data_IF_340123464859
#
_entry.id   IF_340123464859
#
_cell.length_a   1.000
_cell.length_b   1.000
_cell.length_c   1.000
_cell.angle_alpha   90.00
_cell.angle_beta   90.00
_cell.angle_gamma   90.00
#
_symmetry.space_group_name_H-M   'P 1'
#
loop_
_entity.id
_entity.type
_entity.pdbx_description
1 polymer ?
#
# COMPACT_ATOMS: atom_id res chain seq x y z
N UNK A 1 21.18 -19.92 -0.98
CA UNK A 1 20.89 -19.08 -2.45
C UNK A 1 19.16 -18.32 -2.04
N UNK A 2 18.89 -17.47 -1.50
CA UNK A 2 17.52 -16.59 -1.24
C UNK A 2 16.72 -16.79 -3.10
N UNK A 3 15.97 -17.47 -2.74
CA UNK A 3 14.76 -18.17 -3.72
C UNK A 3 14.16 -16.27 -4.27
N UNK A 4 14.63 -15.89 -5.38
CA UNK A 4 13.75 -14.64 -6.13
C UNK A 4 12.53 -14.39 -5.77
N UNK A 5 11.76 -14.43 -5.00
CA UNK A 5 10.10 -14.46 -4.72
C UNK A 5 9.67 -12.91 -5.93
N UNK A 6 10.88 -12.51 -6.60
CA UNK A 6 10.28 -11.07 -7.26
C UNK A 6 9.66 -11.29 -8.35
N UNK A 7 7.91 -10.63 -8.74
CA UNK A 7 7.17 -11.31 -9.34
C UNK A 7 7.14 -9.76 -10.16
N UNK A 8 7.31 -10.13 -11.81
CA UNK A 8 7.40 -8.88 -12.60
C UNK A 8 6.16 -9.66 -13.79
N UNK A 9 5.88 -8.24 -14.45
CA UNK A 9 4.61 -8.58 -15.51
C UNK A 9 3.95 -7.20 -15.54
N UNK A 10 4.33 -6.60 -16.45
CA UNK A 10 3.48 -5.58 -17.04
C UNK A 10 3.27 -5.43 -18.66
N UNK A 11 3.46 -6.53 -19.14
CA UNK A 11 3.45 -6.33 -20.95
C UNK A 11 2.21 -7.38 -21.64
N UNK A 12 2.24 -6.96 -22.66
CA UNK A 12 1.35 -7.35 -23.62
C UNK A 12 0.78 -9.16 -23.23
N UNK A 13 1.92 -9.95 -22.96
CA UNK A 13 0.77 -11.55 -23.21
C UNK A 13 0.68 -11.82 -22.12
N UNK A 14 0.99 -10.86 -20.49
CA UNK A 14 0.47 -10.87 -19.37
C UNK A 14 -0.81 -10.21 -18.97
N UNK A 15 -0.96 -9.39 -19.98
CA UNK A 15 -1.69 -7.80 -19.40
C UNK A 15 -3.40 -8.37 -18.92
N UNK A 16 -4.43 -9.42 -19.72
CA UNK A 16 -5.21 -10.30 -19.44
C UNK A 16 -5.34 -11.01 -18.53
N UNK A 17 -4.47 -11.53 -18.30
CA UNK A 17 -4.13 -12.52 -16.93
C UNK A 17 -4.18 -12.23 -15.54
N UNK A 18 -2.83 -10.58 -15.36
CA UNK A 18 -2.98 -10.34 -14.13
C UNK A 18 -3.12 -9.33 -13.96
N UNK A 19 -3.80 -8.60 -15.04
CA UNK A 19 -4.22 -7.13 -14.39
C UNK A 19 -5.77 -6.89 -14.86
N UNK A 20 -6.55 -5.77 -14.45
CA UNK A 20 -7.49 -5.45 -14.62
C UNK A 20 -7.87 -4.01 -14.69
N UNK A 21 -8.57 -3.65 -15.48
CA UNK A 21 -9.13 -2.47 -15.55
C UNK A 21 -10.05 -2.19 -15.33
N UNK A 22 -10.70 -1.04 -14.79
CA UNK A 22 -11.66 -0.21 -14.03
C UNK A 22 -11.56 1.00 -14.16
N UNK A 23 -12.59 1.32 -15.12
CA UNK A 23 -12.84 3.19 -15.80
C UNK A 23 -14.47 3.40 -15.66
N UNK A 24 -14.60 4.59 -16.09
CA UNK A 24 -15.44 5.25 -16.22
C UNK A 24 -15.77 5.61 -17.32
N UNK A 25 -14.78 5.29 -18.22
CA UNK A 25 -14.94 5.36 -19.46
C UNK A 25 -14.64 4.41 -20.56
N UNK A 26 -15.79 4.00 -21.29
CA UNK A 26 -15.05 2.64 -21.97
C UNK A 26 -14.19 3.13 -23.43
N UNK A 27 -13.92 4.28 -23.40
CA UNK A 27 -12.43 4.76 -24.44
C UNK A 27 -11.67 5.01 -24.45
N UNK A 28 -11.09 4.14 -22.73
CA UNK A 28 -9.68 4.26 -22.60
C UNK A 28 -8.77 3.41 -23.32
N UNK A 29 -7.48 3.60 -23.50
CA UNK A 29 -6.66 2.53 -24.31
C UNK A 29 -5.52 2.08 -23.22
N UNK A 30 -5.11 0.78 -23.42
CA UNK A 30 -3.58 -0.02 -22.75
C UNK A 30 -3.14 -0.35 -24.06
N UNK A 31 -1.86 -0.01 -24.02
CA UNK A 31 -1.09 -0.21 -25.21
C UNK A 31 0.26 -0.26 -25.22
N UNK A 32 1.14 -1.42 -25.71
CA UNK A 32 2.53 -1.82 -25.29
C UNK A 32 3.15 -1.58 -26.11
N UNK A 33 4.40 -1.26 -25.86
CA UNK A 33 6.06 -1.19 -26.97
C UNK A 33 7.15 -1.56 -25.78
N UNK A 34 6.88 -3.16 -26.08
CA UNK A 34 7.90 -3.84 -25.03
C UNK A 34 7.22 -4.08 -24.06
N UNK A 35 7.94 -3.99 -22.90
CA UNK A 35 7.40 -4.00 -21.70
C UNK A 35 6.95 -3.03 -21.41
N UNK A 36 6.73 -1.62 -21.73
CA UNK A 36 6.23 -0.54 -21.44
C UNK A 36 4.67 -0.67 -22.03
N UNK A 37 3.70 -0.12 -21.03
CA UNK A 37 2.40 -0.16 -20.99
C UNK A 37 2.27 1.78 -20.79
N UNK A 38 1.50 2.01 -22.45
CA UNK A 38 0.81 3.16 -22.16
C UNK A 38 -0.66 3.08 -22.10
N UNK A 39 -0.42 3.88 -20.75
CA UNK A 39 -2.58 3.94 -20.72
C UNK A 39 -2.93 5.47 -21.05
N UNK A 40 -4.08 5.56 -21.85
CA UNK A 40 -4.55 6.60 -22.02
C UNK A 40 -6.18 6.84 -21.20
N UNK A 41 -6.35 7.26 -20.11
CA UNK A 41 -7.50 7.73 -19.64
C UNK A 41 -8.32 8.53 -19.83
N UNK A 42 -9.25 8.97 -20.66
CA UNK A 42 -9.91 10.13 -20.78
C UNK A 42 -11.16 10.31 -19.67
N UNK A 43 -11.35 9.81 -18.10
CA UNK A 43 -11.60 9.68 -17.24
C UNK A 43 -10.96 9.19 -16.06
N UNK A 44 -11.40 8.56 -14.93
CA UNK A 44 -11.00 8.18 -14.10
C UNK A 44 -10.90 6.73 -14.50
N UNK A 45 -9.85 6.30 -13.93
CA UNK A 45 -9.29 5.29 -14.13
C UNK A 45 -8.65 4.14 -13.25
N UNK A 46 -8.21 2.83 -13.19
CA UNK A 46 -7.39 1.75 -12.18
C UNK A 46 -7.45 0.92 -12.78
N UNK A 47 -6.07 0.99 -12.91
CA UNK A 47 -5.30 -0.77 -13.42
C UNK A 47 -5.22 -1.69 -12.18
N UNK A 48 -5.70 -2.44 -12.27
CA UNK A 48 -5.57 -3.00 -10.50
C UNK A 48 -4.81 -4.70 -11.17
N UNK A 49 -3.64 -4.88 -10.11
CA UNK A 49 -2.99 -6.18 -10.54
C UNK A 49 -4.05 -7.35 -9.49
N UNK A 50 -4.38 -8.58 -10.33
CA UNK A 50 -5.34 -9.59 -9.93
C UNK A 50 -4.93 -9.68 -8.42
N UNK A 51 -3.56 -10.56 -8.69
CA UNK A 51 -2.84 -11.42 -7.27
C UNK A 51 -3.13 -9.97 -5.84
N UNK A 52 -3.38 -10.99 -4.97
CA UNK A 52 -3.62 -9.93 -3.55
C UNK A 52 -1.98 -10.25 -3.24
N UNK A 53 -1.86 -9.17 -2.50
CA UNK A 53 -0.42 -8.84 -1.64
C UNK A 53 -0.33 -8.83 -0.33
N UNK A 54 0.27 -9.76 0.24
CA UNK A 54 0.38 -9.62 1.72
C UNK A 54 1.87 -10.02 2.71
N UNK A 55 1.76 -9.68 4.08
CA UNK A 55 3.25 -9.65 4.48
C UNK A 55 4.04 -8.38 4.26
N UNK A 56 5.06 -8.72 4.26
CA UNK A 56 5.92 -7.70 3.63
C UNK A 56 6.15 -7.66 2.06
N UNK A 57 5.92 -5.93 1.94
CA UNK A 57 5.60 -5.91 -0.18
C UNK A 57 6.85 -4.65 -0.33
N UNK A 58 7.44 -5.23 -1.10
CA UNK A 58 7.88 -4.36 -1.68
C UNK A 58 7.03 -4.04 -3.04
N UNK A 59 7.10 -3.18 -3.41
CA UNK A 59 6.24 -2.87 -5.04
C UNK A 59 7.59 -1.62 -6.02
N UNK A 60 8.07 -2.21 -6.64
CA UNK A 60 8.80 -1.35 -7.92
C UNK A 60 8.27 -1.24 -9.17
N UNK A 61 8.32 0.37 -9.90
CA UNK A 61 7.75 0.43 -11.29
C UNK A 61 9.14 1.66 -11.95
N UNK A 62 8.76 2.33 -12.98
CA UNK A 62 9.39 3.17 -13.45
C UNK A 62 8.09 3.65 -14.15
N UNK A 63 7.28 4.97 -14.17
CA UNK A 63 6.43 5.89 -14.78
C UNK A 63 6.90 7.04 -14.94
N UNK A 64 6.21 8.06 -16.62
CA UNK A 64 5.93 9.06 -16.58
C UNK A 64 4.47 9.13 -17.24
N UNK A 65 4.44 10.87 -16.67
CA UNK A 65 3.26 11.12 -17.97
C UNK A 65 3.77 11.94 -18.66
N UNK A 66 2.54 11.80 -19.76
CA UNK A 66 3.12 11.78 -21.28
C UNK A 66 2.73 13.73 -21.52
N UNK A 67 2.89 14.41 -22.34
CA UNK A 67 2.53 15.55 -22.56
C UNK A 67 3.35 15.78 -24.37
N UNK A 68 3.00 15.90 -25.15
CA UNK A 68 3.40 15.46 -26.26
C UNK A 68 2.61 16.65 -27.08
N UNK A 69 1.24 16.81 -26.64
CA UNK A 69 0.65 17.86 -27.39
C UNK A 69 -0.44 18.98 -26.35
N UNK A 70 -0.57 20.12 -27.04
CA UNK A 70 -1.32 20.96 -26.24
C UNK A 70 -2.65 20.53 -25.24
N UNK A 71 -3.17 19.15 -25.92
CA UNK A 71 -3.82 18.78 -24.96
C UNK A 71 -3.83 18.13 -24.05
N UNK A 72 -2.84 17.21 -23.99
CA UNK A 72 -2.35 16.22 -22.86
C UNK A 72 -2.12 17.45 -21.32
N UNK A 73 -2.83 16.74 -20.11
CA UNK A 73 -2.57 16.94 -18.95
C UNK A 73 -1.44 16.28 -17.95
N UNK A 74 -0.44 17.36 -17.36
CA UNK A 74 0.38 16.82 -16.63
C UNK A 74 -0.57 16.93 -15.20
N UNK A 75 -0.99 15.55 -14.66
CA UNK A 75 -1.35 15.34 -13.47
C UNK A 75 -1.81 14.30 -13.50
N UNK A 76 -1.95 13.41 -12.18
CA UNK A 76 -2.44 12.40 -11.51
C UNK A 76 -1.30 10.82 -12.22
N UNK A 77 -0.21 11.10 -11.49
CA UNK A 77 0.14 9.66 -11.50
C UNK A 77 0.31 8.88 -10.31
N UNK A 78 -0.87 8.51 -9.42
CA UNK A 78 -1.27 8.09 -8.63
C UNK A 78 -1.20 6.40 -8.52
N UNK A 79 -1.00 6.39 -7.24
CA UNK A 79 -1.26 4.61 -7.07
C UNK A 79 -2.11 4.26 -5.48
N UNK A 80 -3.04 2.97 -5.42
CA UNK A 80 -3.26 2.48 -4.37
C UNK A 80 -2.50 1.16 -3.92
N UNK A 81 -2.50 1.04 -2.97
CA UNK A 81 -1.73 0.02 -2.39
C UNK A 81 -2.49 -0.91 -1.20
N UNK A 82 -2.63 -2.34 -1.47
CA UNK A 82 -2.88 -2.80 0.46
C UNK A 82 -4.30 -2.36 0.23
N UNK A 83 -5.27 -2.16 -1.13
CA UNK A 83 -6.41 -1.85 -1.32
C UNK A 83 -7.44 -3.36 -0.92
N UNK A 84 -8.68 -3.48 -0.39
CA UNK A 84 -9.53 -4.66 0.08
C UNK A 84 -10.57 -3.70 0.28
N UNK A 85 -12.06 -3.89 0.07
CA UNK A 85 -13.41 -4.05 -0.05
C UNK A 85 -13.61 -4.10 1.55
N UNK A 86 -13.71 -3.58 2.76
CA UNK A 86 -14.23 -3.90 3.95
C UNK A 86 -15.55 -5.22 3.90
N UNK A 87 -16.53 -4.56 3.14
CA UNK A 87 -17.94 -5.67 2.86
C UNK A 87 -17.37 -6.83 2.17
N UNK A 88 -16.42 -7.30 1.30
CA UNK A 88 -16.04 -8.27 0.51
C UNK A 88 -14.40 -8.60 0.61
N UNK A 89 -13.58 -8.63 1.70
CA UNK A 89 -12.38 -8.59 2.18
C UNK A 89 -11.23 -9.32 1.29
N UNK A 90 -11.66 -10.47 0.78
CA UNK A 90 -11.46 -11.60 0.05
C UNK A 90 -11.78 -11.43 -1.59
N UNK A 91 -12.53 -10.12 -1.98
CA UNK A 91 -13.03 -10.22 -3.40
C UNK A 91 -13.12 -8.99 -3.33
N UNK A 92 -12.06 -8.14 -3.54
CA UNK A 92 -12.11 -6.55 -4.31
C UNK A 92 -12.70 -6.41 -5.79
N UNK A 93 -13.15 -7.57 -6.94
CA UNK A 93 -14.02 -7.33 -7.58
C UNK A 93 -15.51 -7.44 -7.44
N UNK A 94 -15.88 -7.56 -6.48
CA UNK A 94 -17.33 -7.73 -5.88
C UNK A 94 -17.82 -6.52 -6.66
N UNK A 95 -17.93 -5.82 -5.89
CA UNK A 95 -18.12 -4.14 -6.03
C UNK A 95 -17.81 -3.60 -7.10
N UNK A 96 -16.96 -3.67 -8.12
CA UNK A 96 -16.14 -3.07 -9.31
C UNK A 96 -16.92 -2.63 -10.00
N UNK A 97 -17.86 -3.25 -11.09
CA UNK A 97 -18.90 -2.33 -11.79
C UNK A 97 -19.61 -0.87 -11.27
N UNK A 98 -19.55 -1.03 -9.45
CA UNK A 98 -20.54 -0.01 -9.02
C UNK A 98 -19.38 1.32 -8.62
N UNK A 99 -17.81 0.45 -8.31
CA UNK A 99 -17.08 1.88 -8.34
C UNK A 99 -16.81 2.49 -9.74
N UNK A 100 -16.83 1.71 -10.68
CA UNK A 100 -16.55 1.99 -12.02
C UNK A 100 -15.50 2.85 -12.29
N UNK A 101 -14.12 3.12 -11.55
CA UNK A 101 -13.26 3.59 -12.27
C UNK A 101 -13.38 5.22 -11.37
N UNK A 102 -14.24 5.67 -10.75
CA UNK A 102 -14.79 6.78 -10.01
C UNK A 102 -14.11 6.54 -8.76
N UNK A 103 -13.87 8.22 -8.81
CA UNK A 103 -12.40 7.64 -7.56
C UNK A 103 -13.01 8.35 -6.32
N UNK A 104 -14.46 8.82 -6.62
CA UNK A 104 -15.23 8.78 -4.80
C UNK A 104 -15.69 7.87 -4.16
N UNK A 105 -15.80 6.72 -5.29
CA UNK A 105 -16.34 5.36 -4.81
C UNK A 105 -15.02 4.78 -4.43
N UNK A 106 -14.21 5.17 -5.02
CA UNK A 106 -12.76 4.54 -3.89
C UNK A 106 -12.92 4.45 -2.29
N UNK A 107 -13.56 5.45 -1.84
CA UNK A 107 -13.59 5.98 -0.30
C UNK A 107 -14.50 4.94 0.45
N UNK A 108 -14.84 3.59 -0.54
CA UNK A 108 -15.14 2.64 -0.30
C UNK A 108 -14.30 1.38 0.49
N UNK A 109 -12.65 1.77 -0.31
CA UNK A 109 -11.68 0.96 0.31
C UNK A 109 -11.30 1.28 0.97
N UNK A 110 -10.45 0.34 2.04
CA UNK A 110 -9.22 0.45 2.91
C UNK A 110 -7.82 0.18 2.04
N UNK A 111 -7.13 1.37 2.02
CA UNK A 111 -5.80 0.95 1.38
C UNK A 111 -4.63 2.74 1.50
N UNK A 112 -4.21 2.37 1.04
CA UNK A 112 -2.88 3.15 1.46
C UNK A 112 -3.12 3.96 0.09
N UNK A 113 -3.12 5.37 -0.42
CA UNK A 113 -3.47 6.32 -1.69
C UNK A 113 -1.83 7.16 -1.60
N UNK A 114 -1.22 7.31 -2.60
CA UNK A 114 -0.72 8.12 -2.71
C UNK A 114 -0.62 8.97 -4.19
N UNK A 115 -1.04 10.26 -4.25
CA UNK A 115 -1.72 11.25 -5.22
C UNK A 115 -0.38 11.94 -5.80
N UNK A 116 0.16 11.75 -6.69
CA UNK A 116 1.61 12.27 -7.37
C UNK A 116 1.10 13.14 -8.31
N UNK A 117 1.32 14.57 -7.93
CA UNK A 117 0.74 15.69 -9.17
C UNK A 117 -0.73 15.44 -9.13
N UNK A 118 -1.40 15.69 -8.31
CA UNK A 118 -3.25 15.93 -8.09
C UNK A 118 -3.16 17.49 -8.29
N UNK A 119 -4.36 17.34 -8.56
CA UNK A 119 -5.17 18.64 -8.67
C UNK A 119 -4.20 19.39 -9.66
N UNK A 120 -4.29 18.95 -10.76
CA UNK A 120 -3.66 19.94 -11.76
C UNK A 120 -2.03 20.18 -11.41
N UNK A 121 -1.37 19.26 -10.94
CA UNK A 121 -0.56 19.00 -10.64
C UNK A 121 0.01 20.27 -9.65
N UNK A 122 -0.58 20.34 -8.56
CA UNK A 122 -0.37 21.08 -8.05
C UNK A 122 -0.06 20.62 -5.98
N UNK A 123 -0.47 19.49 -6.04
CA UNK A 123 -0.26 18.93 -5.13
C UNK A 123 0.62 17.29 -5.15
N UNK A 124 1.31 17.48 -4.28
CA UNK A 124 1.23 15.20 -3.99
C UNK A 124 1.00 14.92 -2.48
N UNK A 125 0.18 14.40 -1.88
CA UNK A 125 -0.47 13.63 -1.12
C UNK A 125 -0.87 12.01 -0.85
N UNK A 126 -0.39 12.02 0.33
CA UNK A 126 -0.79 10.44 0.97
C UNK A 126 -1.95 10.33 2.21
N UNK A 127 -2.25 9.40 1.53
CA UNK A 127 -3.49 9.33 2.90
C UNK A 127 -3.74 7.85 2.93
N UNK A 128 -4.25 7.69 3.98
CA UNK A 128 -4.71 6.51 4.15
C UNK A 128 -6.76 6.15 3.60
N UNK A 129 -7.14 5.47 3.63
CA UNK A 129 -8.15 5.17 3.08
C UNK A 129 -8.63 4.48 4.55
N UNK A 130 -9.96 4.44 5.04
CA UNK A 130 -10.67 3.21 6.15
C UNK A 130 -11.87 2.48 5.56
N UNK A 131 -11.87 2.42 4.66
CA UNK A 131 -13.60 2.13 4.09
C UNK A 131 -14.60 2.90 4.34
N UNK A 132 -14.59 4.37 4.76
CA UNK A 132 -15.55 5.36 5.48
C UNK A 132 -16.58 5.09 3.97
N UNK A 133 -17.63 5.24 3.57
CA UNK A 133 -18.05 5.36 2.46
C UNK A 133 -19.10 6.87 2.87
N UNK A 134 -19.20 6.97 3.44
CA UNK A 134 -20.02 8.34 4.42
C UNK A 134 -19.01 9.83 3.46
N UNK A 135 -18.09 9.35 3.02
CA UNK A 135 -16.47 10.38 2.69
C UNK A 135 -17.21 10.33 1.12
N UNK A 136 -18.08 9.64 0.53
CA UNK A 136 -18.46 9.59 -0.91
C UNK A 136 -19.29 11.14 -1.10
N UNK A 137 -20.26 10.97 -0.33
CA UNK A 137 -21.09 12.14 -0.15
C UNK A 137 -20.72 13.55 0.57
N UNK A 138 -19.87 13.15 1.76
CA UNK A 138 -19.38 13.99 2.91
C UNK A 138 -17.87 14.22 2.65
N UNK A 139 -17.77 15.65 2.22
CA UNK A 139 -16.72 16.13 2.01
C UNK A 139 -15.76 15.60 3.30
N UNK A 140 -16.26 15.79 4.46
CA UNK A 140 -15.80 16.21 5.77
C UNK A 140 -15.54 14.84 6.66
N UNK A 141 -15.98 13.58 5.97
CA UNK A 141 -15.77 12.47 5.81
C UNK A 141 -14.88 11.85 5.28
N UNK A 142 -13.62 12.65 4.57
CA UNK A 142 -13.25 12.20 3.75
C UNK A 142 -11.55 11.71 4.49
N UNK A 143 -10.84 10.80 3.98
CA UNK A 143 -9.74 10.62 4.46
C UNK A 143 -8.62 11.49 4.85
N UNK A 144 -8.26 12.14 5.91
CA UNK A 144 -7.49 12.97 6.07
C UNK A 144 -5.99 13.09 5.13
N UNK A 145 -5.63 14.25 4.92
CA UNK A 145 -4.16 14.28 4.37
C UNK A 145 -3.07 13.98 5.15
N UNK A 146 -2.31 13.16 5.88
CA UNK A 146 -1.42 12.62 6.22
C UNK A 146 0.01 13.12 6.06
N UNK A 147 0.31 13.45 4.78
CA UNK A 147 1.40 14.15 4.20
C UNK A 147 1.22 15.07 2.78
N UNK A 148 1.86 16.02 2.36
CA UNK A 148 1.66 16.93 1.35
C UNK A 148 2.73 17.50 0.99
N UNK A 149 3.08 17.91 -0.12
CA UNK A 149 4.06 18.74 -1.16
C UNK A 149 3.38 19.34 -1.80
N UNK A 150 3.84 20.84 -1.88
CA UNK A 150 3.09 21.48 -3.15
C UNK A 150 4.12 22.22 -3.71
N UNK A 151 5.78 22.20 -3.27
CA UNK A 151 6.65 22.81 -4.00
C UNK A 151 6.91 22.21 -5.25
N UNK A 152 7.66 22.72 -6.00
CA UNK A 152 7.98 22.46 -7.70
C UNK A 152 9.10 21.09 -7.83
N UNK A 153 9.63 20.61 -6.48
CA UNK A 153 10.44 19.16 -6.45
C UNK A 153 9.96 18.13 -6.50
N UNK A 154 8.26 18.20 -5.18
CA UNK A 154 7.60 17.44 -5.19
C UNK A 154 6.38 17.09 -6.17
N UNK A 155 6.12 17.81 -7.28
CA UNK A 155 5.32 17.95 -8.81
C UNK A 155 6.00 17.17 -9.86
N UNK A 156 4.89 16.66 -10.38
CA UNK A 156 5.46 15.99 -11.98
C UNK A 156 6.51 17.33 -13.20
N UNK A 157 7.41 16.59 -13.72
CA UNK A 157 7.79 16.80 -14.61
C UNK A 157 7.00 16.55 -15.85
N UNK A 158 7.00 16.99 -17.10
CA UNK A 158 6.34 16.55 -18.17
C UNK A 158 7.47 15.69 -19.17
N UNK A 159 7.16 14.43 -19.51
CA UNK A 159 7.54 13.46 -20.14
C UNK A 159 9.20 12.39 -19.15
N UNK A 160 8.94 13.56 -17.73
CA UNK A 160 10.14 12.26 -17.34
C UNK A 160 10.10 11.18 -16.51
N UNK A 161 10.41 9.99 -16.32
CA UNK A 161 10.48 8.71 -16.14
C UNK A 161 10.88 8.79 -14.33
N UNK A 162 9.95 8.53 -13.77
CA UNK A 162 10.19 8.33 -12.09
C UNK A 162 10.53 7.16 -11.48
N UNK A 163 11.29 6.67 -10.96
CA UNK A 163 11.63 5.25 -10.45
C UNK A 163 10.76 5.31 -8.78
N UNK A 164 9.96 4.81 -8.75
CA UNK A 164 9.13 4.64 -7.51
C UNK A 164 9.10 3.29 -7.11
N UNK A 165 9.36 3.11 -5.45
CA UNK A 165 9.53 2.03 -4.82
C UNK A 165 8.73 2.40 -3.63
N UNK A 166 7.24 1.42 -3.58
CA UNK A 166 6.36 1.28 -2.31
C UNK A 166 6.99 -0.08 -1.34
N UNK A 167 7.25 0.01 -0.17
CA UNK A 167 7.62 -0.90 1.24
C UNK A 167 6.04 -0.68 1.93
N UNK A 168 5.78 -1.81 2.05
CA UNK A 168 4.81 -2.11 3.33
C UNK A 168 5.16 -3.07 4.38
N UNK A 169 5.95 -3.32 5.45
CA UNK A 169 6.30 -3.86 5.85
C UNK A 169 5.76 -3.82 7.88
N UNK A 170 5.73 -4.46 8.23
CA UNK A 170 4.87 -4.58 9.79
C UNK A 170 3.61 -3.58 10.02
N UNK A 171 4.14 -2.44 10.49
CA UNK A 171 2.90 -1.06 10.77
C UNK A 171 4.01 0.21 10.12
N UNK A 172 4.85 -0.25 9.29
CA UNK A 172 5.72 1.19 8.54
C UNK A 172 5.50 1.10 7.01
N UNK A 173 4.95 1.56 6.68
CA UNK A 173 4.43 2.22 5.33
C UNK A 173 5.42 3.32 4.45
N UNK A 174 6.25 3.04 3.23
CA UNK A 174 6.79 3.77 3.03
C UNK A 174 7.03 4.09 1.42
N UNK A 175 7.01 5.23 0.75
CA UNK A 175 7.20 5.91 -0.59
C UNK A 175 8.47 6.80 -1.07
N UNK A 176 8.63 6.14 -2.18
CA UNK A 176 9.94 6.42 -2.49
C UNK A 176 9.57 7.28 -4.01
N UNK A 177 10.36 8.23 -4.73
CA UNK A 177 10.31 8.07 -5.62
C UNK A 177 11.95 9.08 -6.18
N UNK A 178 12.79 8.34 -7.08
CA UNK A 178 14.41 8.53 -7.42
C UNK A 178 15.17 8.33 -6.47
N UNK A 179 14.44 7.62 -5.69
CA UNK A 179 15.53 7.17 -4.10
C UNK A 179 14.70 8.39 -2.86
N UNK A 180 14.17 9.46 -2.95
CA UNK A 180 14.11 9.97 -2.19
C UNK A 180 13.25 9.29 -1.26
N UNK A 181 12.85 9.73 -0.19
CA UNK A 181 11.37 9.00 0.74
C UNK A 181 10.45 10.13 1.00
N UNK A 182 9.31 10.43 0.07
CA UNK A 182 8.49 11.00 0.23
C UNK A 182 7.55 10.71 1.42
N UNK A 183 7.35 9.68 1.72
CA UNK A 183 6.16 9.52 2.77
C UNK A 183 7.01 8.61 3.66
N UNK A 184 6.82 8.19 5.12
CA UNK A 184 7.32 7.27 6.26
C UNK A 184 6.15 7.31 7.50
N UNK A 185 5.51 6.63 7.38
CA UNK A 185 4.07 6.51 7.79
C UNK A 185 4.30 5.41 8.66
N UNK A 186 3.91 5.60 10.31
CA UNK A 186 3.60 4.11 11.18
C UNK A 186 2.00 4.31 10.83
N UNK A 187 1.06 2.85 10.88
CA UNK A 187 0.04 2.61 11.00
C UNK A 187 -0.24 2.39 12.71
N UNK A 188 -1.24 2.69 13.31
CA UNK A 188 -1.51 1.98 14.31
C UNK A 188 -2.63 0.61 13.83
N UNK A 189 -2.97 0.90 13.00
CA UNK A 189 -4.00 -0.95 12.45
C UNK A 189 -3.77 -0.63 10.99
N UNK A 190 -2.35 -1.41 10.59
CA UNK A 190 -1.56 -1.70 9.55
C UNK A 190 -2.28 -2.62 8.60
N UNK A 191 -2.44 -2.29 7.06
CA UNK A 191 -3.25 -2.88 5.93
C UNK A 191 -2.02 -4.10 6.07
N UNK A 192 -2.32 -5.25 6.34
CA UNK A 192 -1.16 -6.57 6.27
C UNK A 192 -1.22 -7.00 4.61
N UNK A 193 -2.63 -7.12 3.71
CA UNK A 193 -2.58 -7.22 2.84
C UNK A 193 -3.76 -6.67 1.89
N UNK A 194 -3.80 -6.87 0.36
CA UNK A 194 -4.59 -6.46 0.04
C UNK A 194 -4.19 -6.10 -1.85
N UNK A 195 -4.71 -5.17 -2.49
CA UNK A 195 -4.32 -5.51 -3.72
C UNK A 195 -3.61 -4.02 -4.41
N UNK A 196 -2.69 -4.20 -5.42
CA UNK A 196 -2.01 -3.37 -5.84
C UNK A 196 -2.83 -2.01 -7.11
N UNK A 197 -2.85 -1.05 -7.42
CA UNK A 197 -3.54 -0.73 -8.90
C UNK A 197 -2.72 0.53 -8.85
N UNK A 198 -2.32 1.33 -10.34
CA UNK A 198 -1.96 2.04 -10.80
C UNK A 198 -3.74 3.13 -10.52
N UNK A 199 -3.41 4.22 -10.36
CA UNK A 199 -4.37 5.59 -10.15
C UNK A 199 -3.98 6.32 -11.25
N UNK A 200 -5.21 6.97 -12.44
CA UNK A 200 -4.84 7.99 -13.31
C UNK A 200 -6.35 8.53 -13.80
N UNK A 201 -6.54 9.70 -14.21
CA UNK A 201 -7.73 10.34 -14.56
C UNK A 201 -7.12 11.22 -15.81
N UNK A 202 -7.92 11.91 -17.15
CA UNK A 202 -7.95 12.66 -17.81
C UNK A 202 -5.97 13.10 -18.58
N UNK A 203 -5.23 11.68 -18.19
CA UNK A 203 -3.72 12.07 -18.33
C UNK A 203 -4.07 10.55 -19.46
N UNK A 204 -1.89 10.42 -19.79
CA UNK A 204 -1.68 9.60 -20.43
C UNK A 204 -0.26 9.19 -19.73
N UNK A 205 -0.30 8.22 -19.13
CA UNK A 205 0.84 7.56 -18.73
C UNK A 205 1.80 6.56 -19.30
N UNK A 206 2.47 6.25 -19.11
CA UNK A 206 3.75 4.96 -19.50
C UNK A 206 4.39 4.63 -18.34
N UNK A 207 3.96 3.57 -18.00
CA UNK A 207 4.60 2.34 -17.34
C UNK A 207 5.53 1.51 -17.74
N UNK A 208 6.70 0.74 -16.80
CA UNK A 208 7.67 -0.17 -17.16
C UNK A 208 8.26 -0.76 -15.80
N UNK A 209 9.14 -2.19 -16.39
CA UNK A 209 9.60 -2.44 -15.12
C UNK A 209 8.79 -2.49 -13.59
N UNK A 210 7.82 -2.89 -14.00
CA UNK A 210 6.71 -3.05 -13.09
C UNK A 210 7.29 -4.60 -12.40
N UNK A 211 7.37 -4.78 -10.97
CA UNK A 211 7.82 -6.04 -9.94
C UNK A 211 7.25 -5.56 -8.75
N UNK A 212 6.97 -7.14 -8.03
CA UNK A 212 6.56 -6.94 -6.73
C UNK A 212 7.38 -8.13 -5.69
N UNK A 213 7.41 -8.09 -4.41
CA UNK A 213 7.99 -9.16 -3.60
C UNK A 213 6.72 -9.20 -2.79
N UNK A 214 6.54 -10.35 -2.30
CA UNK A 214 5.91 -10.71 -1.09
C UNK A 214 6.99 -11.70 -0.42
N UNK A 215 7.28 -11.42 1.42
CA UNK A 215 7.33 -12.32 1.89
C UNK A 215 6.69 -12.31 3.03
N UNK A 216 6.82 -13.64 3.60
CA UNK A 216 6.04 -13.97 4.73
C UNK A 216 6.71 -12.37 6.07
N UNK A 217 5.79 -12.16 6.89
CA UNK A 217 6.51 -11.24 8.17
C UNK A 217 6.40 -12.59 9.01
N UNK A 218 8.18 -12.96 9.28
CA UNK A 218 8.08 -13.68 10.15
C UNK A 218 7.96 -13.13 11.26
N UNK A 219 6.61 -13.72 12.19
CA UNK A 219 6.56 -13.05 13.64
C UNK A 219 8.00 -13.34 14.45
N UNK A 220 8.16 -12.11 14.72
CA UNK A 220 9.49 -12.63 15.83
C UNK A 220 9.27 -13.19 17.04
N UNK A 221 9.54 -14.25 17.34
CA UNK A 221 9.05 -15.62 18.10
C UNK A 221 10.37 -15.52 19.26
N UNK A 222 9.88 -14.65 20.93
CA UNK A 222 11.40 -14.83 21.87
C UNK A 222 10.38 -16.78 22.33
N UNK A 223 10.90 -17.46 22.66
CA UNK A 223 11.01 -18.72 23.15
C UNK A 223 11.66 -17.95 25.05
N UNK A 224 9.70 -18.88 25.67
CA UNK A 224 9.92 -18.23 26.94
C UNK A 224 10.37 -19.52 27.83
N UNK A 225 10.95 -19.51 29.02
CA UNK A 225 10.99 -20.91 29.33
C UNK A 225 11.04 -20.61 30.92
N UNK A 226 10.31 -21.70 31.88
CA UNK A 226 10.35 -21.34 32.90
C UNK A 226 11.55 -21.53 33.66
N UNK A 227 12.04 -20.81 34.22
CA UNK A 227 12.94 -20.82 35.59
C UNK A 227 12.80 -21.55 36.81
N UNK A 228 13.25 -22.62 36.97
CA UNK A 228 13.09 -23.49 38.21
C UNK A 228 12.01 -24.43 38.31
N UNK A 229 11.51 -25.11 38.99
CA UNK A 229 10.49 -26.25 39.31
C UNK A 229 8.96 -25.06 38.63
N UNK A 230 8.85 -26.10 37.69
CA UNK A 230 6.96 -25.88 37.23
C UNK A 230 5.96 -25.86 38.03
N UNK A 231 5.24 -24.54 38.26
CA UNK A 231 4.21 -24.40 39.35
C UNK A 231 3.09 -25.64 38.90
N UNK A 232 2.63 -26.39 39.98
CA UNK A 232 1.03 -27.42 39.61
C UNK A 232 0.10 -26.63 39.95
N UNK A 233 -0.11 -25.37 40.15
CA UNK A 233 -1.50 -24.46 39.77
C UNK A 233 -1.38 -23.29 39.17
N UNK A 234 -1.95 -22.98 38.30
CA UNK A 234 -1.82 -21.52 37.17
C UNK A 234 -1.93 -20.45 38.28
N UNK A 235 -0.84 -19.94 37.69
CA UNK A 235 -0.28 -18.85 38.48
C UNK A 235 -0.10 -17.69 37.25
N UNK A 236 -0.69 -16.51 37.96
CA UNK A 236 -0.23 -15.07 36.96
C UNK A 236 1.39 -14.86 37.27
N UNK A 237 1.94 -14.42 36.41
CA UNK A 237 3.21 -14.09 36.65
C UNK A 237 3.95 -12.87 36.07
N UNK A 238 4.84 -12.22 35.89
CA UNK A 238 4.90 -10.98 35.19
C UNK A 238 6.23 -11.28 35.23
N UNK A 239 6.64 -10.72 33.32
CA UNK A 239 8.24 -10.74 32.76
C UNK A 239 8.32 -10.10 32.09
N UNK A 240 9.65 -9.54 31.73
CA UNK A 240 9.80 -8.53 30.77
C UNK A 240 10.19 -9.13 29.37
N UNK A 241 10.51 -8.91 28.32
CA UNK A 241 10.56 -9.14 27.18
C UNK A 241 11.36 -7.92 26.56
N UNK A 242 12.71 -8.04 26.30
CA UNK A 242 13.89 -7.27 25.58
C UNK A 242 13.36 -7.25 23.81
N UNK A 243 12.88 -6.30 23.11
CA UNK A 243 12.83 -6.14 22.00
C UNK A 243 13.78 -5.46 21.59
N UNK A 244 14.86 -5.80 20.20
CA UNK A 244 15.83 -4.87 19.37
C UNK A 244 15.32 -3.49 18.49
N UNK A 245 16.14 -2.62 18.52
CA UNK A 245 15.68 -1.31 18.09
C UNK A 245 14.88 -1.83 16.90
N UNK A 246 13.77 -1.21 16.77
CA UNK A 246 12.86 -1.22 15.45
C UNK A 246 12.00 -2.39 15.14
N UNK A 247 12.30 -3.32 16.20
CA UNK A 247 11.66 -4.47 15.95
C UNK A 247 9.81 -4.79 16.78
N UNK A 248 9.58 -3.52 17.81
CA UNK A 248 8.61 -3.62 18.25
C UNK A 248 7.70 -2.23 18.30
N UNK A 249 6.48 -1.82 17.91
CA UNK A 249 6.44 -0.56 18.10
C UNK A 249 4.74 -0.49 18.95
N UNK A 250 4.67 0.27 20.10
CA UNK A 250 3.78 0.46 20.88
C UNK A 250 2.09 -0.39 20.53
N UNK A 251 1.97 0.05 19.16
CA UNK A 251 0.73 -0.49 18.28
C UNK A 251 0.88 -1.57 18.13
N UNK A 252 1.73 -2.19 18.31
CA UNK A 252 1.93 -4.04 17.96
C UNK A 252 1.31 -4.60 18.84
N UNK A 253 0.12 -5.83 18.17
CA UNK A 253 -0.03 -6.76 19.56
C UNK A 253 0.67 -7.72 19.56
N UNK A 254 0.95 -7.59 20.41
CA UNK A 254 1.24 -9.43 21.37
C UNK A 254 0.88 -10.03 21.63
N UNK A 255 1.39 -11.46 21.35
CA UNK A 255 0.13 -12.73 21.62
C UNK A 255 1.28 -13.70 22.38
N UNK A 256 0.68 -14.45 23.08
CA UNK A 256 1.85 -15.36 24.20
C UNK A 256 0.61 -16.89 23.43
N UNK A 257 1.52 -17.31 23.40
CA UNK A 257 1.17 -18.87 22.83
C UNK A 257 1.84 -19.97 23.79
N UNK A 258 1.24 -21.17 24.07
CA UNK A 258 2.13 -22.32 24.50
C UNK A 258 2.30 -23.34 23.29
N UNK A 259 3.16 -24.26 23.35
CA UNK A 259 4.08 -24.87 22.16
C UNK A 259 2.78 -26.21 21.45
N UNK A 260 1.38 -26.37 22.62
CA UNK A 260 0.61 -26.51 21.86
C UNK A 260 0.03 -25.76 20.53
N UNK A 261 0.46 -24.52 20.76
CA UNK A 261 -0.21 -23.40 19.60
C UNK A 261 -1.70 -22.77 20.70
N UNK A 262 -2.12 -23.19 21.53
CA UNK A 262 -2.88 -22.25 22.48
C UNK A 262 -2.33 -20.97 23.00
N UNK A 263 -3.62 -20.14 22.71
CA UNK A 263 -3.39 -18.85 23.02
C UNK A 263 -3.50 -18.71 24.76
N UNK A 264 -2.74 -18.00 25.51
CA UNK A 264 -2.68 -17.50 26.90
C UNK A 264 -3.00 -15.95 26.83
N UNK A 265 -3.85 -16.10 27.57
CA UNK A 265 -4.26 -14.49 28.05
C UNK A 265 -3.00 -13.68 28.68
N UNK A 266 -3.02 -12.53 27.76
CA UNK A 266 -2.04 -11.57 28.57
C UNK A 266 -2.44 -10.03 28.19
N UNK A 267 -1.81 -9.49 29.68
CA UNK A 267 -1.60 -7.89 29.42
C UNK A 267 -0.20 -7.16 29.26
N UNK A 268 -0.26 -6.08 28.12
CA UNK A 268 1.07 -5.89 28.07
C UNK A 268 1.35 -3.85 28.15
N UNK A 269 2.46 -3.68 29.48
CA UNK A 269 2.68 -2.23 28.64
C UNK A 269 4.32 -2.04 28.38
N UNK A 270 4.52 -0.91 28.18
CA UNK A 270 6.19 -0.84 27.20
C UNK A 270 6.69 -0.05 28.60
N UNK A 271 7.88 -0.69 29.19
CA UNK A 271 8.97 -0.37 30.16
C UNK A 271 9.81 0.49 29.97
N UNK A 272 10.06 0.80 28.94
CA UNK A 272 11.10 1.68 27.49
C UNK A 272 11.07 2.04 26.67
N UNK A 273 11.32 2.92 26.08
CA UNK A 273 11.58 3.23 24.33
C UNK A 273 13.50 3.28 24.19
N UNK A 274 13.25 2.75 22.46
CA UNK A 274 14.46 2.92 22.39
C UNK A 274 14.01 4.45 21.21
N UNK A 275 15.31 5.09 20.92
CA UNK A 275 15.43 6.70 20.06
C UNK A 275 14.20 6.51 18.92
N UNK A 276 13.97 5.75 18.61
CA UNK A 276 13.12 5.60 17.35
C UNK A 276 11.30 5.50 17.61
N UNK A 277 11.03 5.16 18.75
CA UNK A 277 10.23 4.81 19.24
C UNK A 277 9.76 3.91 19.31
N UNK A 278 10.16 2.71 19.28
CA UNK A 278 10.36 1.02 19.11
C UNK A 278 10.63 0.44 21.20
N UNK A 279 10.00 -0.20 21.00
CA UNK A 279 9.81 -0.80 22.39
C UNK A 279 10.74 -2.09 22.86
#
# INVERSE_FOLDING_TARGET
>A
KAQDNRVSGLNSRQFTKYWKVESESPDYKVTFQGDTAEIVSPKGLTLWRKEKMSGKVTIEYDACVVVESDGDRLSDLNCFWMASDPQYPDNLWKREKWRSGIFLNCYSLQLYYLGYGGNHNSTTRFRRYDGDESGITNPKARPAILKEYTDAGHLLKPNHWYHIKITNENNRVSYYIDGERLVDFRDAEPLREGWFGFRTTLSRTRITNFSYECSSQEATAVPLQWIGETPRQDKAVSFGVPFDKGEVFPENKLRLSAESGEDIPIDTWTLAYWPDGSV
#
